data_IF_174639721841
#
_entry.id   IF_174639721841
#
_cell.length_a   1.000
_cell.length_b   1.000
_cell.length_c   1.000
_cell.angle_alpha   90.00
_cell.angle_beta   90.00
_cell.angle_gamma   90.00
#
_symmetry.space_group_name_H-M   'P 1'
#
loop_
_entity.id
_entity.type
_entity.pdbx_description
1 polymer ?
#
# COMPACT_ATOMS: atom_id res chain seq x y z
N UNK A 1 -5.68 12.38 -8.10
CA UNK A 1 -6.49 11.49 -7.30
C UNK A 1 -5.38 10.51 -7.71
N UNK A 2 -4.59 9.56 -5.98
CA UNK A 2 -3.47 8.95 -6.19
C UNK A 2 -4.86 7.48 -6.44
N UNK A 3 -3.92 6.69 -7.35
CA UNK A 3 -3.78 5.49 -7.24
C UNK A 3 -3.51 4.26 -7.04
N UNK A 4 -4.13 3.54 -6.15
CA UNK A 4 -3.54 2.36 -5.82
C UNK A 4 -4.01 0.72 -6.15
N UNK A 5 -2.74 -0.67 -6.24
CA UNK A 5 -3.23 -1.41 -6.57
C UNK A 5 -2.70 -2.36 -5.60
N UNK A 6 -3.53 -3.46 -5.09
CA UNK A 6 -3.17 -4.54 -3.86
C UNK A 6 -3.15 -5.48 -5.17
N UNK A 7 -1.98 -6.31 -4.94
CA UNK A 7 -1.68 -7.32 -5.66
C UNK A 7 -1.57 -8.68 -5.10
N UNK A 8 -2.13 -9.78 -5.23
CA UNK A 8 -1.74 -11.35 -4.41
C UNK A 8 -1.66 -12.12 -5.57
N UNK A 9 -1.47 -13.30 -5.58
CA UNK A 9 -1.53 -14.66 -6.22
C UNK A 9 -3.43 -14.59 -6.87
N UNK A 10 -4.14 -15.22 -6.05
CA UNK A 10 -5.35 -15.58 -6.46
C UNK A 10 -6.70 -14.61 -5.70
N UNK A 11 -5.61 -13.44 -5.72
CA UNK A 11 -7.24 -12.38 -5.04
C UNK A 11 -8.45 -12.96 -4.28
N UNK A 12 -8.40 -13.65 -3.81
CA UNK A 12 -9.35 -14.20 -3.05
C UNK A 12 -9.56 -13.56 -1.63
N UNK A 13 -8.31 -13.10 -0.91
CA UNK A 13 -7.60 -13.36 0.81
C UNK A 13 -7.42 -11.99 0.79
N UNK A 14 -5.79 -12.00 0.48
CA UNK A 14 -5.07 -10.81 1.21
C UNK A 14 -5.33 -9.30 0.14
N UNK A 15 -4.71 -9.49 -0.81
CA UNK A 15 -5.35 -8.38 -1.71
C UNK A 15 -6.97 -7.83 -1.71
N UNK A 16 -7.83 -8.79 -1.61
CA UNK A 16 -8.94 -8.68 -2.01
C UNK A 16 -9.69 -7.72 -0.30
N UNK A 17 -8.84 -8.09 0.90
CA UNK A 17 -9.00 -7.31 2.16
C UNK A 17 -8.83 -6.08 2.02
N UNK A 18 -6.96 -6.04 1.52
CA UNK A 18 -6.47 -4.89 1.51
C UNK A 18 -7.38 -3.84 0.88
N UNK A 19 -7.52 -3.81 -0.46
CA UNK A 19 -9.04 -3.04 -1.31
C UNK A 19 -9.99 -2.63 -0.29
N UNK A 20 -10.74 -3.54 -0.02
CA UNK A 20 -12.19 -3.26 1.29
C UNK A 20 -11.90 -2.42 1.81
N UNK A 21 -10.39 -2.10 2.85
CA UNK A 21 -9.74 -1.72 4.09
C UNK A 21 -9.66 -0.44 3.41
N UNK A 22 -8.87 -0.35 2.42
CA UNK A 22 -8.21 1.03 2.23
C UNK A 22 -9.36 1.61 1.64
N UNK A 23 -10.23 0.92 0.68
CA UNK A 23 -11.46 1.75 0.15
C UNK A 23 -12.56 2.50 1.53
N UNK A 24 -12.26 2.37 2.38
CA UNK A 24 -13.07 2.33 3.78
C UNK A 24 -12.28 3.38 4.45
N UNK A 25 -11.29 3.57 4.70
CA UNK A 25 -10.32 4.47 5.10
C UNK A 25 -9.85 5.65 4.35
N UNK A 26 -9.30 5.63 2.59
CA UNK A 26 -9.33 6.37 1.62
C UNK A 26 -10.24 8.14 1.82
N UNK A 27 -10.99 7.73 1.42
CA UNK A 27 -11.94 8.61 1.20
C UNK A 27 -11.59 9.21 -0.20
N UNK A 28 -12.46 10.32 -0.88
CA UNK A 28 -12.53 10.90 -1.90
C UNK A 28 -11.06 11.10 -2.39
N UNK A 29 -10.00 10.91 -2.49
CA UNK A 29 -8.88 11.56 -3.05
C UNK A 29 -8.10 10.37 -3.69
N UNK A 30 -8.27 9.02 -3.46
CA UNK A 30 -7.91 7.69 -3.64
C UNK A 30 -8.43 6.94 -4.41
N UNK A 31 -8.57 6.54 -5.62
CA UNK A 31 -9.15 5.02 -6.35
C UNK A 31 -7.95 3.76 -5.77
N UNK A 32 -8.75 2.85 -5.55
CA UNK A 32 -8.24 1.72 -5.14
C UNK A 32 -8.56 0.45 -5.54
N UNK A 33 -7.85 -0.41 -6.30
CA UNK A 33 -8.20 -1.87 -6.64
C UNK A 33 -7.53 -3.21 -6.33
N UNK A 34 -7.81 -4.45 -6.65
CA UNK A 34 -7.24 -5.24 -6.29
C UNK A 34 -6.68 -6.12 -7.64
N UNK A 35 -6.00 -7.17 -7.50
CA UNK A 35 -5.70 -8.21 -8.65
C UNK A 35 -4.86 -9.36 -8.65
N UNK A 36 -5.09 -10.83 -9.00
CA UNK A 36 -4.36 -11.71 -8.55
C UNK A 36 -3.58 -12.64 -10.14
N UNK A 37 -2.78 -12.81 -10.11
CA UNK A 37 -2.15 -13.40 -11.36
C UNK A 37 -2.87 -14.68 -11.60
N UNK A 38 -3.31 -15.33 -10.50
CA UNK A 38 -4.33 -16.65 -10.87
C UNK A 38 -5.82 -16.26 -9.84
N UNK A 39 -6.64 -15.79 -10.64
CA UNK A 39 -7.41 -15.26 -9.39
C UNK A 39 -8.81 -16.76 -9.33
N UNK A 40 -9.04 -16.27 -8.18
CA UNK A 40 -9.58 -17.76 -7.35
C UNK A 40 -11.23 -16.98 -6.82
N UNK A 41 -12.14 -17.66 -6.77
CA UNK A 41 -13.50 -17.27 -5.50
C UNK A 41 -12.85 -16.38 -4.63
N UNK A 42 -13.72 -15.40 -4.07
CA UNK A 42 -13.42 -14.60 -2.53
C UNK A 42 -13.42 -15.42 -1.46
N UNK A 43 -12.63 -16.24 -0.53
CA UNK A 43 -12.51 -17.00 0.51
C UNK A 43 -13.73 -16.48 1.50
N UNK A 44 -14.47 -16.60 1.86
CA UNK A 44 -15.48 -17.12 2.70
C UNK A 44 -14.94 -16.54 4.04
N UNK A 45 -13.89 -16.80 4.79
CA UNK A 45 -13.10 -16.33 5.67
C UNK A 45 -12.76 -15.01 5.78
N UNK A 46 -12.39 -14.52 4.34
CA UNK A 46 -11.84 -13.17 4.31
C UNK A 46 -13.29 -12.31 4.10
N UNK A 47 -14.05 -12.74 3.96
CA UNK A 47 -15.43 -11.53 4.13
C UNK A 47 -15.86 -11.34 5.06
N UNK A 48 -15.78 -12.87 5.94
CA UNK A 48 -15.94 -12.62 7.40
C UNK A 48 -15.70 -11.89 8.19
N UNK A 49 -13.81 -11.53 7.90
CA UNK A 49 -12.93 -11.07 8.52
C UNK A 49 -13.07 -9.48 8.34
N UNK A 50 -13.67 -8.84 7.04
CA UNK A 50 -14.13 -7.72 6.72
C UNK A 50 -15.26 -7.02 7.88
N UNK A 51 -16.61 -7.95 7.32
CA UNK A 51 -17.45 -7.88 8.42
C UNK A 51 -17.13 -7.81 9.88
N UNK A 52 -16.64 -8.59 10.38
CA UNK A 52 -16.22 -8.56 11.92
C UNK A 52 -15.38 -7.20 12.19
N UNK A 53 -14.71 -6.56 10.83
CA UNK A 53 -14.05 -5.00 10.86
C UNK A 53 -15.21 -3.73 11.39
N UNK A 54 -16.40 -4.34 10.45
CA UNK A 54 -17.16 -3.60 10.17
C UNK A 54 -16.81 -2.82 9.08
N UNK A 55 -16.16 -3.12 7.72
CA UNK A 55 -15.98 -3.38 6.31
C UNK A 55 -16.68 -3.71 5.54
N UNK A 56 -17.19 -2.95 4.84
CA UNK A 56 -18.25 -3.14 3.70
C UNK A 56 -17.24 -4.16 2.66
N UNK A 57 -18.46 -5.46 2.36
CA UNK A 57 -17.96 -6.27 1.08
C UNK A 57 -19.02 -6.13 -0.17
N UNK A 58 -19.31 -5.15 0.40
CA UNK A 58 -20.47 -4.96 -1.51
C UNK A 58 -19.70 -4.58 -2.39
N UNK A 59 -19.51 -5.17 -3.97
CA UNK A 59 -18.97 -5.60 -5.08
C UNK A 59 -17.70 -5.99 -4.86
N UNK A 60 -16.97 -6.51 -4.31
CA UNK A 60 -15.92 -7.12 -3.71
C UNK A 60 -16.13 -8.64 -4.83
N UNK A 61 -15.18 -8.17 -5.92
CA UNK A 61 -15.18 -9.74 -6.52
C UNK A 61 -13.56 -9.79 -6.92
N UNK A 62 -13.40 -10.76 -6.99
CA UNK A 62 -11.70 -11.24 -7.87
C UNK A 62 -11.24 -11.24 -9.43
N UNK A 63 -10.28 -10.42 -9.23
CA UNK A 63 -9.90 -9.75 -11.17
C UNK A 63 -8.68 -10.10 -11.18
N UNK A 64 -8.38 -10.31 -12.70
CA UNK A 64 -6.93 -11.06 -13.17
C UNK A 64 -6.44 -9.71 -13.25
N UNK A 65 -5.22 -9.38 -12.92
CA UNK A 65 -4.22 -8.99 -13.54
C UNK A 65 -4.08 -8.85 -14.98
N UNK A 66 -4.25 -9.29 -15.69
CA UNK A 66 -4.12 -9.27 -17.57
C UNK A 66 -5.16 -8.50 -18.03
N UNK A 67 -6.51 -7.90 -16.85
CA UNK A 67 -7.55 -7.12 -17.01
C UNK A 67 -7.34 -5.96 -16.31
N UNK A 68 -6.30 -5.55 -15.85
CA UNK A 68 -5.72 -4.36 -15.54
C UNK A 68 -4.59 -3.31 -16.06
N UNK A 69 -4.82 -2.30 -16.68
CA UNK A 69 -3.75 -1.65 -16.55
C UNK A 69 -2.85 -0.85 -15.63
N UNK A 70 -1.68 -1.60 -15.53
CA UNK A 70 -0.93 -1.10 -14.65
C UNK A 70 -0.18 -0.10 -14.32
N UNK A 71 -0.48 0.73 -15.56
CA UNK A 71 0.61 1.76 -15.87
C UNK A 71 -0.82 2.85 -15.45
N UNK A 72 -1.32 2.65 -14.89
CA UNK A 72 -2.65 3.62 -14.15
C UNK A 72 -2.85 3.84 -13.15
N UNK A 73 -1.73 3.25 -12.44
CA UNK A 73 -1.88 3.29 -11.04
C UNK A 73 -0.53 3.85 -10.35
N UNK A 74 -0.20 4.48 -9.47
CA UNK A 74 0.98 5.25 -9.01
C UNK A 74 1.50 4.44 -8.20
N UNK A 75 1.15 3.59 -6.92
CA UNK A 75 1.43 2.92 -6.28
C UNK A 75 1.21 1.19 -6.43
N UNK A 76 1.61 0.49 -6.65
CA UNK A 76 1.40 -1.29 -6.79
C UNK A 76 2.28 -1.84 -5.25
N UNK A 77 0.66 -2.82 -4.64
CA UNK A 77 1.54 -3.68 -3.24
C UNK A 77 1.30 -4.42 -4.04
N UNK A 78 2.86 -5.62 -3.50
CA UNK A 78 2.38 -6.47 -3.69
C UNK A 78 2.28 -7.46 -2.27
N UNK A 79 1.25 -8.08 -1.73
CA UNK A 79 1.06 -8.93 -0.67
C UNK A 79 1.59 -10.41 -0.46
N UNK A 80 2.36 -11.38 -1.34
CA UNK A 80 2.94 -12.40 -1.34
C UNK A 80 3.94 -12.30 -2.38
N UNK A 81 5.09 -12.93 -1.46
CA UNK A 81 6.44 -13.39 -2.55
C UNK A 81 6.33 -14.11 -4.50
N UNK A 82 5.08 -14.71 -4.31
CA UNK A 82 5.05 -15.23 -5.76
C UNK A 82 4.39 -13.75 -6.66
N UNK A 83 3.58 -12.93 -5.93
CA UNK A 83 2.93 -11.60 -6.77
C UNK A 83 4.24 -10.13 -6.68
N UNK A 84 5.05 -10.38 -5.69
CA UNK A 84 5.96 -9.32 -5.68
C UNK A 84 7.40 -10.27 -7.17
N UNK A 85 7.22 -11.47 -7.37
CA UNK A 85 8.38 -11.58 -8.18
C UNK A 85 7.64 -11.94 -9.53
N UNK A 86 6.32 -11.82 -9.69
CA UNK A 86 5.81 -11.92 -11.35
C UNK A 86 5.59 -10.72 -11.50
N UNK A 87 5.02 -9.48 -10.57
CA UNK A 87 4.94 -8.32 -10.69
C UNK A 87 5.76 -7.50 -10.88
N UNK A 88 6.76 -7.43 -10.05
CA UNK A 88 7.74 -6.44 -9.89
C UNK A 88 8.69 -5.98 -11.31
N UNK A 89 8.82 -7.36 -12.60
CA UNK A 89 9.18 -6.55 -13.83
C UNK A 89 8.63 -5.72 -14.57
N UNK A 90 7.16 -5.81 -14.45
CA UNK A 90 5.95 -5.32 -14.72
C UNK A 90 6.03 -4.14 -14.45
N UNK A 91 5.95 -4.28 -13.57
CA UNK A 91 6.24 -2.80 -12.90
C UNK A 91 6.82 -1.26 -13.64
N UNK A 92 6.40 -0.07 -14.82
CA UNK A 92 7.64 0.59 -15.21
C UNK A 92 8.10 2.28 -13.92
N UNK A 93 7.49 3.19 -13.82
CA UNK A 93 7.71 4.25 -13.34
C UNK A 93 6.63 3.72 -11.79
N UNK A 94 5.97 3.48 -11.77
CA UNK A 94 5.05 2.76 -10.83
C UNK A 94 5.89 2.77 -9.42
N UNK A 95 5.23 3.60 -8.41
CA UNK A 95 6.15 2.92 -6.71
C UNK A 95 5.63 1.52 -6.48
N UNK A 96 6.72 0.74 -6.76
CA UNK A 96 6.82 -1.24 -6.32
C UNK A 96 6.49 -1.07 -4.76
N UNK A 97 5.92 -1.65 -4.09
CA UNK A 97 5.87 -1.89 -2.58
C UNK A 97 5.94 -3.26 -2.38
N UNK A 98 6.40 -3.67 -1.76
CA UNK A 98 6.02 -5.25 -1.37
C UNK A 98 6.40 -5.63 0.13
N UNK A 99 4.88 -6.08 0.51
CA UNK A 99 4.58 -6.46 1.67
C UNK A 99 4.43 -7.76 1.54
N UNK A 100 5.08 -8.35 3.08
CA UNK A 100 5.02 -9.93 2.96
C UNK A 100 4.24 -10.21 4.26
N UNK A 101 3.50 -11.01 3.59
CA UNK A 101 1.70 -11.57 4.68
C UNK A 101 1.56 -12.65 4.33
N UNK A 102 1.86 -13.59 5.80
CA UNK A 102 1.61 -15.16 5.49
C UNK A 102 0.15 -15.41 4.91
N UNK A 103 -0.19 -16.76 4.26
CA UNK A 103 -1.50 -16.98 3.63
C UNK A 103 -2.10 -17.55 4.54
N UNK A 104 -3.50 -16.48 4.58
CA UNK A 104 -4.05 -16.95 5.57
C UNK A 104 -5.31 -18.14 5.31
N UNK A 105 -5.63 -18.33 4.18
CA UNK A 105 -5.95 -19.63 3.46
C UNK A 105 -5.03 -21.14 3.64
N UNK A 106 -4.33 -20.93 3.66
CA UNK A 106 -3.29 -22.39 4.32
C UNK A 106 -2.73 -22.24 5.58
N UNK A 107 -3.04 -21.16 6.33
CA UNK A 107 -3.13 -21.40 7.99
C UNK A 107 -3.84 -22.47 8.60
N UNK A 108 -3.28 -22.98 9.93
CA UNK A 108 -4.28 -24.03 10.13
C UNK A 108 -5.17 -22.84 11.37
N UNK A 109 -4.63 -22.24 11.35
CA UNK A 109 -5.23 -21.37 12.56
C UNK A 109 -6.50 -20.60 12.63
N UNK A 110 -7.57 -20.70 13.46
CA UNK A 110 -8.97 -20.38 13.56
C UNK A 110 -9.46 -19.32 13.34
N UNK A 111 -8.61 -17.93 13.83
CA UNK A 111 -8.09 -16.38 13.75
C UNK A 111 -7.20 -15.86 12.86
N UNK A 112 -6.71 -16.75 11.53
CA UNK A 112 -5.67 -16.49 10.68
C UNK A 112 -6.23 -15.58 9.90
N UNK A 113 -7.38 -15.22 9.04
CA UNK A 113 -7.83 -14.21 8.20
C UNK A 113 -8.29 -13.11 9.45
N UNK A 114 -8.68 -12.98 10.15
CA UNK A 114 -8.93 -11.82 11.38
C UNK A 114 -7.93 -11.09 11.67
N UNK A 115 -6.81 -12.11 11.81
CA UNK A 115 -5.25 -11.28 12.46
C UNK A 115 -4.45 -10.60 11.05
N UNK A 116 -4.95 -11.37 10.12
CA UNK A 116 -4.01 -10.65 9.03
C UNK A 116 -5.08 -9.60 8.18
N UNK A 117 -6.16 -9.64 8.02
CA UNK A 117 -7.24 -8.12 8.19
C UNK A 117 -6.89 -7.02 9.45
N UNK A 118 -6.59 -7.53 10.85
CA UNK A 118 -6.17 -6.40 11.22
C UNK A 118 -4.80 -5.97 11.42
N UNK A 119 -3.75 -7.03 10.91
CA UNK A 119 -2.36 -6.21 10.47
C UNK A 119 -2.42 -5.49 9.15
N UNK A 120 -3.41 -5.79 7.87
CA UNK A 120 -3.83 -4.75 7.07
C UNK A 120 -3.97 -3.56 7.25
N UNK A 121 -5.16 -3.25 8.18
CA UNK A 121 -5.56 -2.01 8.33
C UNK A 121 -4.43 -1.19 9.24
N UNK A 122 -3.78 -1.81 9.84
CA UNK A 122 -2.85 -0.96 10.24
C UNK A 122 -1.91 -0.56 9.97
N UNK A 123 -1.35 -1.58 8.92
CA UNK A 123 -0.51 -0.65 7.50
C UNK A 123 -0.84 0.05 6.26
N UNK A 124 -2.27 -0.53 6.41
CA UNK A 124 -3.30 0.77 5.19
C UNK A 124 -3.21 2.11 6.09
N UNK A 125 -3.04 2.36 7.31
CA UNK A 125 -3.57 3.52 7.58
C UNK A 125 -2.33 4.12 7.94
N UNK A 126 -1.45 3.42 8.58
CA UNK A 126 -0.10 4.45 8.04
C UNK A 126 0.36 4.58 6.80
N UNK A 127 -0.16 4.18 5.59
CA UNK A 127 -0.04 4.30 4.36
C UNK A 127 -0.53 5.63 3.76
N UNK A 128 -1.84 5.69 4.42
CA UNK A 128 -2.65 6.37 3.76
C UNK A 128 -2.13 7.53 4.20
N UNK A 129 -1.58 8.23 5.38
CA UNK A 129 -0.63 9.42 6.24
C UNK A 129 0.33 9.87 5.80
N UNK A 130 0.57 8.65 4.89
CA UNK A 130 2.41 8.94 4.33
C UNK A 130 1.77 9.20 3.06
N UNK A 131 0.62 9.01 2.02
CA UNK A 131 0.03 9.03 1.00
C UNK A 131 -0.25 10.74 0.94
N UNK A 132 -1.27 10.69 2.02
CA UNK A 132 -1.58 12.31 2.77
C UNK A 132 -0.57 13.23 2.66
N UNK A 133 0.29 12.84 3.37
CA UNK A 133 1.41 14.28 3.64
C UNK A 133 2.35 14.32 2.25
N UNK A 134 2.03 13.31 1.25
CA UNK A 134 2.82 13.99 0.12
C UNK A 134 1.83 14.82 -0.46
N UNK A 135 0.49 14.37 -0.77
CA UNK A 135 -0.51 15.45 -1.24
C UNK A 135 -0.82 16.99 -0.82
N UNK A 136 -0.29 16.60 0.83
CA UNK A 136 -0.39 18.40 1.43
C UNK A 136 1.16 18.93 1.59
N UNK A 137 2.33 18.31 0.70
CA UNK A 137 3.41 19.16 0.59
C UNK A 137 3.46 19.47 -0.52
N UNK A 138 3.20 21.23 -0.02
CA UNK A 138 3.90 22.41 -0.34
C UNK A 138 5.08 21.97 -1.33
N UNK A 139 5.07 22.46 -2.43
CA UNK A 139 6.58 22.26 -3.39
C UNK A 139 6.98 22.76 -2.78
N UNK A 140 8.10 22.33 -1.53
CA UNK A 140 8.96 23.22 -0.80
C UNK A 140 9.94 24.26 -1.53
N UNK A 141 9.67 24.19 -2.61
CA UNK A 141 10.84 24.89 -3.62
C UNK A 141 10.21 25.94 -4.57
N UNK A 142 9.05 26.39 -4.32
CA UNK A 142 8.29 27.49 -4.76
C UNK A 142 8.55 29.06 -4.70
N UNK A 143 9.55 29.00 -3.11
CA UNK A 143 10.25 29.92 -2.76
C UNK A 143 11.47 30.38 -2.66
N UNK A 144 12.64 30.18 -3.70
CA UNK A 144 13.89 30.19 -3.39
C UNK A 144 14.03 30.46 -2.45
N UNK A 145 13.72 31.78 -1.81
CA UNK A 145 13.69 32.76 -0.29
C UNK A 145 14.23 31.37 0.25
N UNK A 146 12.94 30.68 1.02
CA UNK A 146 12.37 29.88 1.76
C UNK A 146 13.64 28.35 2.36
N UNK A 147 13.93 28.21 0.53
CA UNK A 147 15.09 27.09 0.69
C UNK A 147 16.05 27.77 1.21
N UNK A 148 17.06 29.10 1.01
CA UNK A 148 17.67 29.31 2.00
C UNK A 148 17.95 29.91 3.28
N UNK A 149 16.91 30.13 3.88
CA UNK A 149 16.09 29.82 5.32
C UNK A 149 16.35 28.63 5.57
N UNK A 150 16.22 27.36 5.11
CA UNK A 150 16.30 26.24 5.80
C UNK A 150 17.98 26.00 5.33
N UNK A 151 18.54 25.94 4.62
CA UNK A 151 19.66 25.86 4.18
C UNK A 151 20.85 26.59 5.34
N UNK A 152 20.16 27.68 5.91
CA UNK A 152 20.99 28.66 6.49
C UNK A 152 20.92 28.19 7.94
N UNK A 153 20.37 26.97 8.55
CA UNK A 153 20.26 26.28 9.27
C UNK A 153 21.56 24.98 9.81
N UNK A 154 22.50 24.94 9.92
CA UNK A 154 23.38 24.27 10.13
C UNK A 154 23.16 22.44 10.07
N UNK A 155 22.46 22.03 10.98
CA UNK A 155 21.87 21.01 11.39
C UNK A 155 20.78 20.57 10.49
N UNK A 156 19.88 21.38 9.72
CA UNK A 156 19.20 21.43 8.83
C UNK A 156 19.90 21.02 7.60
N UNK A 157 21.09 21.27 7.24
CA UNK A 157 21.87 20.99 6.30
C UNK A 157 22.46 19.94 6.64
N UNK A 158 22.85 19.18 7.91
CA UNK A 158 23.31 18.46 8.01
C UNK A 158 22.61 17.16 8.16
N UNK A 159 21.01 17.25 7.75
CA UNK A 159 20.25 16.34 7.73
C UNK A 159 19.85 16.05 6.62
N UNK A 160 19.61 17.00 5.31
CA UNK A 160 19.54 16.90 3.83
C UNK A 160 20.69 16.32 3.39
N UNK A 161 22.01 16.32 3.74
CA UNK A 161 23.68 16.10 3.43
C UNK A 161 23.19 14.28 3.74
N UNK A 162 22.87 13.97 4.66
CA UNK A 162 22.54 12.70 5.81
C UNK A 162 21.66 12.10 4.63
N UNK A 163 20.44 12.26 4.35
CA UNK A 163 19.74 12.04 3.40
C UNK A 163 19.87 11.29 1.99
N UNK A 164 20.51 12.42 1.85
CA UNK A 164 21.31 12.47 0.46
C UNK A 164 22.28 11.30 0.80
N UNK A 165 23.11 11.02 1.33
CA UNK A 165 24.30 10.15 1.20
C UNK A 165 23.36 8.54 1.40
N UNK A 166 22.48 8.53 2.62
CA UNK A 166 22.25 7.41 2.73
C UNK A 166 20.60 6.61 2.59
N UNK A 167 20.30 7.66 1.94
CA UNK A 167 18.65 7.01 1.27
C UNK A 167 17.79 6.73 2.36
N UNK A 168 18.13 6.38 3.68
CA UNK A 168 17.21 5.89 4.76
C UNK A 168 18.08 6.71 6.21
N UNK A 169 17.30 7.54 6.96
CA UNK A 169 18.09 7.37 8.19
C UNK A 169 16.60 7.07 9.09
N UNK A 170 16.62 6.16 10.33
CA UNK A 170 16.39 6.11 11.28
C UNK A 170 16.37 7.16 11.96
N UNK A 171 15.26 7.44 12.89
CA UNK A 171 15.08 8.65 14.03
C UNK A 171 16.02 8.38 14.93
N UNK A 172 15.89 7.33 15.46
CA UNK A 172 17.39 6.93 16.23
C UNK A 172 18.90 6.96 16.30
N UNK A 173 19.13 7.77 15.29
CA UNK A 173 20.54 8.08 15.24
C UNK A 173 20.56 9.77 15.30
N UNK A 174 19.52 10.20 16.52
CA UNK A 174 19.76 11.67 16.67
C UNK A 174 19.89 11.98 17.91
#
# INVERSE_FOLDING_TARGET
>A
MTKVLFLCTANSARSLMAEAIFRQFAGDDFEVASAGTEPTKPEPGALAALEHLGVETDGLHSKALADIDLNSFDYVISLCDRARTECQALCGDQHFIAWDFPDPVTSKKADAFKKTAHELSERIKMLLLILRKKSDRPQLFDAPHEFFKIMADPLRLKMILMLQHHGELCVCQF
#
